data_IF_729284364979
#
_entry.id   IF_729284364979
#
_cell.length_a   1.000
_cell.length_b   1.000
_cell.length_c   1.000
_cell.angle_alpha   90.00
_cell.angle_beta   90.00
_cell.angle_gamma   90.00
#
_symmetry.space_group_name_H-M   'P 1'
#
loop_
_entity.id
_entity.type
_entity.pdbx_description
1 polymer ?
#
# COMPACT_ATOMS: atom_id res chain seq x y z
N UNK A 1 3.30 7.15 -0.36
CA UNK A 1 3.81 5.89 0.69
C UNK A 1 5.40 5.53 0.29
N UNK A 2 6.38 4.97 0.53
CA UNK A 2 7.50 4.63 0.16
C UNK A 2 7.31 3.42 -0.43
N UNK A 3 7.66 3.16 -1.65
CA UNK A 3 7.50 1.54 -2.20
C UNK A 3 8.89 0.75 -2.69
N UNK A 4 9.61 1.15 -2.85
CA UNK A 4 10.95 1.05 -3.22
C UNK A 4 11.95 0.92 -1.68
N UNK A 5 11.99 1.43 -0.84
CA UNK A 5 12.70 1.28 0.31
C UNK A 5 12.02 0.86 1.30
N UNK A 6 12.98 0.80 2.41
CA UNK A 6 11.99 0.48 4.04
C UNK A 6 11.83 2.07 4.70
N UNK A 7 10.06 2.15 4.65
CA UNK A 7 9.51 3.73 5.16
C UNK A 7 9.82 4.34 6.97
N UNK A 8 11.03 3.61 7.47
CA UNK A 8 11.57 3.43 8.62
C UNK A 8 12.83 3.37 8.81
N UNK A 9 13.82 2.79 8.01
CA UNK A 9 15.16 3.03 8.26
C UNK A 9 16.06 3.53 6.50
N UNK A 10 15.14 3.07 5.42
CA UNK A 10 16.02 3.61 4.14
C UNK A 10 16.54 2.45 3.43
N UNK A 11 16.38 1.51 4.08
CA UNK A 11 17.34 -0.02 3.53
C UNK A 11 16.37 -0.18 2.09
N UNK A 12 17.33 -0.44 1.23
CA UNK A 12 16.72 -0.74 -0.22
C UNK A 12 15.47 -2.30 -0.06
N UNK A 13 15.40 -2.68 -0.65
CA UNK A 13 14.12 -3.05 -1.29
C UNK A 13 14.60 -3.75 -2.12
N UNK A 14 13.37 -5.21 -2.66
CA UNK A 14 12.13 -5.22 -2.20
C UNK A 14 12.14 -5.52 -0.95
N UNK A 15 10.98 -5.38 0.08
CA UNK A 15 10.26 -6.04 1.33
C UNK A 15 8.62 -5.94 0.93
N UNK A 16 8.70 -7.20 1.64
CA UNK A 16 7.13 -7.95 1.60
C UNK A 16 6.30 -6.80 2.41
N UNK A 17 6.30 -6.37 3.56
CA UNK A 17 5.59 -5.66 4.44
C UNK A 17 5.32 -4.55 4.18
N UNK A 18 3.70 -4.17 4.45
CA UNK A 18 3.19 -2.91 4.21
C UNK A 18 2.95 -2.76 5.88
N UNK A 19 3.12 -1.55 5.82
CA UNK A 19 2.62 -0.56 7.50
C UNK A 19 2.12 0.43 7.19
N UNK A 20 0.91 1.03 7.51
CA UNK A 20 0.34 2.47 6.94
C UNK A 20 0.73 3.50 8.24
N UNK A 21 1.26 2.48 9.70
CA UNK A 21 1.76 3.93 10.56
C UNK A 21 3.24 4.18 10.10
N UNK A 22 3.94 3.38 9.41
CA UNK A 22 5.48 3.94 8.98
C UNK A 22 5.13 4.56 7.75
N UNK A 23 4.07 4.72 6.81
CA UNK A 23 4.43 5.22 5.74
C UNK A 23 4.36 4.49 4.65
N UNK A 24 4.32 3.08 4.72
CA UNK A 24 4.56 2.25 3.11
C UNK A 24 5.14 1.08 3.47
N UNK A 25 6.04 0.81 2.66
CA UNK A 25 7.03 -0.74 2.60
C UNK A 25 8.12 -0.77 3.87
N UNK A 26 8.05 -1.79 4.63
CA UNK A 26 9.19 -2.12 5.37
C UNK A 26 9.52 -3.27 5.60
N UNK A 27 10.96 -3.47 6.00
CA UNK A 27 11.30 -4.57 6.20
C UNK A 27 11.16 -5.15 7.54
N UNK A 28 11.43 -6.52 7.38
CA UNK A 28 11.64 -7.80 8.73
C UNK A 28 11.67 -6.84 9.85
N UNK A 29 13.33 -6.39 10.06
CA UNK A 29 13.56 -5.35 11.08
C UNK A 29 12.42 -4.24 11.85
N UNK A 30 11.64 -4.03 10.91
CA UNK A 30 11.16 -2.47 11.01
C UNK A 30 9.82 -2.61 11.07
N UNK A 31 9.23 -4.19 10.87
CA UNK A 31 7.89 -4.23 10.79
C UNK A 31 7.12 -4.11 12.33
N UNK A 32 5.71 -3.49 12.32
CA UNK A 32 5.11 -3.52 13.54
C UNK A 32 4.31 -4.61 13.45
N UNK A 33 3.76 -4.95 14.54
CA UNK A 33 2.57 -6.13 14.87
C UNK A 33 1.61 -5.98 13.89
N UNK A 34 1.08 -7.29 13.12
CA UNK A 34 -0.05 -6.84 11.99
C UNK A 34 0.06 -5.66 10.79
N UNK A 35 1.73 -6.24 10.48
CA UNK A 35 1.91 -5.45 9.14
C UNK A 35 1.45 -6.41 8.17
N UNK A 36 0.98 -5.52 7.07
CA UNK A 36 0.21 -5.92 6.27
C UNK A 36 1.20 -6.90 5.09
N UNK A 37 1.01 -7.86 4.21
CA UNK A 37 1.33 -8.72 3.56
C UNK A 37 1.23 -8.79 2.50
N UNK A 38 1.01 -7.49 1.13
CA UNK A 38 0.84 -7.78 0.09
C UNK A 38 1.22 -8.60 -0.80
N UNK A 39 -0.14 -9.22 -2.02
CA UNK A 39 0.58 -10.11 -2.87
C UNK A 39 1.63 -9.33 -3.72
N UNK A 40 2.27 -9.71 -4.57
CA UNK A 40 2.94 -9.59 -5.00
C UNK A 40 2.43 -8.50 -6.67
N UNK A 41 1.19 -8.95 -7.25
CA UNK A 41 0.68 -7.91 -7.85
C UNK A 41 0.07 -6.36 -7.35
N UNK A 42 -0.03 -6.65 -5.71
CA UNK A 42 -0.84 -6.08 -5.41
C UNK A 42 0.41 -4.36 -5.29
N UNK A 43 1.72 -4.95 -4.86
CA UNK A 43 2.76 -4.13 -4.65
C UNK A 43 3.04 -3.56 -6.16
N UNK A 44 2.90 -4.49 -7.91
CA UNK A 44 3.06 -3.67 -8.44
C UNK A 44 2.09 -2.78 -9.36
N UNK A 45 0.27 -2.94 -8.13
CA UNK A 45 -0.73 -2.03 -8.87
C UNK A 45 -0.35 -0.85 -8.30
N UNK A 46 0.94 -1.11 -6.64
CA UNK A 46 0.59 0.49 -6.00
C UNK A 46 1.54 1.31 -6.68
N UNK A 47 2.73 0.60 -6.89
CA UNK A 47 3.76 1.38 -7.84
C UNK A 47 3.75 1.64 -9.45
N UNK A 48 2.32 1.01 -9.92
CA UNK A 48 2.01 1.61 -11.16
C UNK A 48 1.29 2.82 -10.78
N UNK A 49 0.33 2.99 -9.82
CA UNK A 49 -0.67 3.99 -9.49
C UNK A 49 0.69 5.41 -9.10
N UNK A 50 1.63 5.27 -8.38
CA UNK A 50 2.66 6.14 -7.72
C UNK A 50 3.52 6.48 -9.23
N UNK A 51 3.76 5.96 -9.42
CA UNK A 51 4.75 6.19 -11.36
C UNK A 51 3.63 7.26 -12.30
N UNK A 52 2.36 6.89 -11.54
CA UNK A 52 1.11 7.38 -13.05
C UNK A 52 1.10 6.45 -14.37
N UNK A 53 1.68 5.13 -14.40
CA UNK A 53 1.51 4.06 -15.05
C UNK A 53 0.19 3.67 -15.31
N UNK A 54 -0.75 4.17 -15.80
CA UNK A 54 -1.87 3.78 -16.27
C UNK A 54 -2.21 2.77 -16.78
N UNK A 55 -1.25 2.34 -17.86
CA UNK A 55 -1.49 1.41 -19.19
C UNK A 55 -1.27 -0.25 -18.11
N UNK A 56 -0.26 -0.40 -17.12
CA UNK A 56 -0.11 -1.20 -16.42
C UNK A 56 -0.79 -1.50 -15.06
N UNK A 57 -2.39 -0.73 -15.15
CA UNK A 57 -3.45 -0.41 -14.13
C UNK A 57 -4.61 -1.63 -15.18
N UNK A 58 -4.38 -0.84 -16.42
CA UNK A 58 -5.60 -1.66 -16.98
C UNK A 58 -6.02 -3.05 -16.95
N UNK A 59 -5.33 -4.45 -16.77
CA UNK A 59 -6.02 -5.73 -16.76
C UNK A 59 -5.35 -6.16 -15.59
N UNK A 60 -5.69 -5.43 -14.56
CA UNK A 60 -5.34 -5.77 -13.08
C UNK A 60 -7.21 -6.66 -12.43
N UNK A 61 -6.62 -7.88 -11.78
CA UNK A 61 -7.66 -8.40 -11.32
C UNK A 61 -8.40 -7.80 -10.00
N UNK A 62 -9.48 -7.84 -9.97
CA UNK A 62 -10.51 -6.99 -8.96
C UNK A 62 -10.02 -7.30 -7.26
N UNK A 63 -9.71 -8.59 -7.59
CA UNK A 63 -9.04 -9.11 -5.92
C UNK A 63 -7.76 -8.34 -5.64
N UNK A 64 -7.20 -7.98 -6.87
CA UNK A 64 -6.02 -7.16 -6.32
C UNK A 64 -6.60 -5.63 -6.46
N UNK A 65 -7.23 -5.42 -7.30
CA UNK A 65 -7.73 -4.00 -6.73
C UNK A 65 -8.74 -3.32 -5.17
N UNK A 66 -8.97 -4.10 -5.00
CA UNK A 66 -9.76 -4.29 -3.43
C UNK A 66 -8.44 -4.91 -2.41
N UNK A 67 -7.34 -5.42 -2.39
CA UNK A 67 -6.40 -5.52 -1.29
C UNK A 67 -5.65 -4.30 -1.65
N UNK A 68 -5.63 -3.74 -2.71
CA UNK A 68 -4.97 -2.30 -3.29
C UNK A 68 -5.52 -0.96 -2.52
N UNK A 69 -6.87 -1.22 -2.70
CA UNK A 69 -7.73 -0.08 -2.06
C UNK A 69 -7.58 -0.19 -0.67
N UNK A 70 -7.69 -1.13 -0.28
CA UNK A 70 -7.94 -1.30 1.75
C UNK A 70 -6.39 -1.18 2.05
N UNK A 71 -5.15 -1.51 1.61
CA UNK A 71 -4.01 -1.00 2.19
C UNK A 71 -3.65 1.02 2.08
N UNK A 72 -4.65 1.83 0.69
CA UNK A 72 -4.48 3.21 0.40
C UNK A 72 -5.72 3.42 1.35
N UNK A 73 -6.37 2.92 1.93
CA UNK A 73 -7.79 3.64 2.92
C UNK A 73 -6.98 3.62 3.92
N UNK A 74 -6.49 2.70 4.49
CA UNK A 74 -5.99 2.13 5.92
C UNK A 74 -4.24 3.54 5.77
N UNK A 75 -3.27 3.46 4.71
CA UNK A 75 -2.66 4.75 5.01
C UNK A 75 -3.09 5.96 5.16
N UNK A 76 -4.05 6.07 4.26
CA UNK A 76 -4.51 7.74 4.13
C UNK A 76 -5.27 7.77 5.90
N UNK A 77 -6.30 6.66 6.20
CA UNK A 77 -7.22 7.23 7.26
C UNK A 77 -5.60 7.24 8.76
N UNK A 78 -4.61 6.70 8.66
CA UNK A 78 -3.54 6.96 9.70
C UNK A 78 -3.27 8.45 9.23
N UNK A 79 -2.82 8.69 8.37
CA UNK A 79 -1.99 10.07 8.37
C UNK A 79 -2.81 11.59 7.88
N UNK A 80 -4.30 10.91 7.86
CA UNK A 80 -5.28 12.07 7.27
C UNK A 80 -6.12 12.58 8.77
N UNK A 81 -5.86 11.56 10.03
CA UNK A 81 -6.16 11.80 11.61
C UNK A 81 -7.80 11.92 11.42
N UNK A 82 -8.26 11.40 10.15
CA UNK A 82 -10.20 11.67 9.72
C UNK A 82 -10.18 10.35 8.89
N UNK A 83 -10.37 9.43 9.00
CA UNK A 83 -10.66 8.12 8.43
C UNK A 83 -11.56 8.79 6.95
N UNK A 84 -10.99 9.12 5.43
CA UNK A 84 -11.96 9.33 4.85
C UNK A 84 -13.24 8.77 4.39
N UNK A 85 -14.28 9.35 5.37
CA UNK A 85 -15.73 8.78 4.90
C UNK A 85 -16.27 8.32 3.71
N UNK A 86 -15.82 9.12 2.92
CA UNK A 86 -16.12 8.88 1.36
C UNK A 86 -15.82 7.04 1.12
N UNK A 87 -14.50 6.57 1.64
CA UNK A 87 -14.25 5.58 1.47
C UNK A 87 -14.86 4.42 1.36
N UNK A 88 -15.62 4.71 2.32
CA UNK A 88 -16.92 3.82 2.68
C UNK A 88 -17.60 3.16 1.93
N UNK A 89 -17.91 4.22 0.92
CA UNK A 89 -18.83 4.42 -0.09
C UNK A 89 -18.26 3.66 -1.84
N UNK A 90 -17.11 3.29 -1.48
CA UNK A 90 -16.44 2.77 -3.10
C UNK A 90 -16.32 1.01 -2.86
N UNK A 91 -16.32 0.50 -1.41
CA UNK A 91 -16.62 -0.90 -1.06
C UNK A 91 -17.88 -1.31 -1.39
N UNK A 92 -18.27 -1.63 -2.79
CA UNK A 92 -19.46 -2.48 -3.00
C UNK A 92 -19.52 -3.08 -4.80
#
# INVERSE_FOLDING_TARGET
PALTSCARCGVDGPHAGFAPETGGMVCVSCRPPRTALPAPPTWQLLSALISGDWQATADVPEEVCQQASGLVAAFASWHLDRGLRSLRLVER
#
